data_IF_585344275901
#
_entry.id   IF_585344275901
#
_cell.length_a   1.000
_cell.length_b   1.000
_cell.length_c   1.000
_cell.angle_alpha   90.00
_cell.angle_beta   90.00
_cell.angle_gamma   90.00
#
_symmetry.space_group_name_H-M   'P 1'
#
loop_
_entity.id
_entity.type
_entity.pdbx_description
1 polymer ?
#
# COMPACT_ATOMS: atom_id res chain seq x y z
N UNK A 1 26.32 22.10 -32.75
CA UNK A 1 25.73 22.19 -31.17
C UNK A 1 24.00 22.64 -31.57
N UNK A 2 23.32 22.42 -30.87
CA UNK A 2 21.77 22.35 -30.28
C UNK A 2 21.57 22.34 -28.79
N UNK A 3 21.45 23.56 -27.80
CA UNK A 3 21.90 22.71 -26.56
C UNK A 3 20.10 23.22 -25.78
N UNK A 4 19.80 21.65 -25.40
CA UNK A 4 18.71 21.29 -24.06
C UNK A 4 17.12 21.76 -24.10
N UNK A 5 16.19 21.28 -24.55
CA UNK A 5 14.82 21.66 -23.00
C UNK A 5 15.11 20.38 -22.55
N UNK A 6 15.04 20.11 -21.35
CA UNK A 6 14.83 19.36 -20.52
C UNK A 6 13.19 18.86 -20.39
N UNK A 7 12.47 18.21 -20.61
CA UNK A 7 11.20 18.29 -19.89
C UNK A 7 11.36 17.71 -18.60
N UNK A 8 11.55 18.26 -17.38
CA UNK A 8 11.18 18.05 -16.81
C UNK A 8 9.37 17.53 -16.33
N UNK A 9 9.57 16.00 -15.88
CA UNK A 9 8.07 15.72 -15.56
C UNK A 9 7.81 15.92 -14.10
N UNK A 10 7.18 16.71 -13.62
CA UNK A 10 6.81 17.04 -12.49
C UNK A 10 5.87 16.10 -12.20
N UNK A 11 5.56 14.92 -10.98
CA UNK A 11 4.81 13.85 -10.61
C UNK A 11 4.08 14.91 -9.73
N UNK A 12 2.80 15.90 -9.64
CA UNK A 12 2.30 16.26 -8.47
C UNK A 12 1.92 15.44 -7.85
N UNK A 13 2.91 15.01 -6.45
CA UNK A 13 2.39 14.60 -5.18
C UNK A 13 1.28 15.50 -4.55
N UNK A 14 0.09 15.12 -4.55
CA UNK A 14 -0.28 16.25 -3.47
C UNK A 14 -0.36 16.19 -1.92
N UNK A 15 0.10 16.35 -1.10
CA UNK A 15 0.80 16.44 0.28
C UNK A 15 -0.06 16.86 0.78
N UNK A 16 -1.55 16.58 1.10
CA UNK A 16 -2.20 16.87 2.55
C UNK A 16 -1.92 16.96 3.76
N UNK A 17 -1.04 17.37 4.44
CA UNK A 17 -0.83 18.09 5.60
C UNK A 17 -2.09 18.64 6.38
N UNK A 18 -2.56 18.23 7.57
CA UNK A 18 -2.81 19.42 8.64
C UNK A 18 -2.46 18.49 9.82
N UNK A 19 -0.83 19.01 10.12
CA UNK A 19 -0.65 19.35 11.50
C UNK A 19 -1.64 19.71 12.06
N UNK A 20 -1.86 19.22 13.56
CA UNK A 20 -2.64 19.79 14.73
C UNK A 20 -2.50 19.08 15.75
N UNK A 21 -1.72 19.19 16.40
CA UNK A 21 -1.57 18.37 18.05
C UNK A 21 -0.38 18.64 18.57
N UNK A 22 -0.13 19.61 19.47
CA UNK A 22 1.03 19.67 20.41
C UNK A 22 1.57 18.76 20.90
N UNK A 23 3.05 18.53 21.13
CA UNK A 23 3.34 17.35 21.98
C UNK A 23 3.46 17.97 23.67
N UNK A 24 2.84 17.08 24.49
CA UNK A 24 3.17 17.43 25.76
C UNK A 24 2.68 16.22 26.55
N UNK A 25 2.87 15.73 27.66
CA UNK A 25 4.28 14.71 27.78
C UNK A 25 4.20 13.39 28.75
N UNK A 26 5.28 12.80 28.84
CA UNK A 26 5.18 11.39 29.43
C UNK A 26 4.98 12.21 30.94
N UNK A 27 4.10 11.01 32.10
CA UNK A 27 4.11 11.76 33.27
C UNK A 27 5.43 10.75 33.82
N UNK A 28 5.55 11.83 34.76
CA UNK A 28 6.27 10.98 35.78
C UNK A 28 6.20 12.09 37.31
N UNK A 29 5.31 12.66 37.82
CA UNK A 29 4.87 12.83 39.13
C UNK A 29 5.65 12.25 40.07
N UNK A 30 6.44 13.51 40.66
CA UNK A 30 6.74 13.55 42.53
C UNK A 30 7.94 13.14 42.88
N UNK A 31 8.94 14.31 43.69
CA UNK A 31 9.83 13.43 44.48
C UNK A 31 8.61 13.69 45.90
N UNK A 32 8.46 12.60 46.90
CA UNK A 32 8.21 12.89 48.51
C UNK A 32 7.05 13.38 48.83
N UNK A 33 5.91 13.21 49.16
CA UNK A 33 5.14 12.79 50.32
C UNK A 33 4.27 11.95 50.62
N UNK A 34 4.69 11.43 52.02
CA UNK A 34 4.30 10.05 52.46
C UNK A 34 2.93 10.22 52.68
N UNK A 35 1.94 9.15 51.98
CA UNK A 35 0.80 9.09 52.58
C UNK A 35 0.40 7.54 51.64
N UNK A 36 0.30 6.45 52.41
CA UNK A 36 -0.53 5.40 51.88
C UNK A 36 -2.54 5.51 52.47
N UNK A 37 -3.25 4.78 51.78
CA UNK A 37 -3.11 4.22 50.89
C UNK A 37 -4.32 3.86 49.55
N UNK A 38 -4.05 2.82 48.67
CA UNK A 38 -4.71 2.27 47.62
C UNK A 38 -6.26 2.27 47.54
N UNK A 39 -7.19 2.74 46.86
CA UNK A 39 -8.31 1.83 46.16
C UNK A 39 -8.94 2.34 45.06
N UNK A 40 -9.09 1.19 44.06
CA UNK A 40 -9.41 1.63 42.72
C UNK A 40 -10.85 1.77 42.62
N UNK A 41 -11.60 2.75 41.84
CA UNK A 41 -12.22 2.90 40.99
C UNK A 41 -12.15 3.47 39.75
N UNK A 42 -12.73 2.47 38.65
CA UNK A 42 -12.77 2.17 37.55
C UNK A 42 -13.25 3.44 36.57
N UNK A 43 -12.66 3.91 35.57
CA UNK A 43 -12.77 4.71 34.36
C UNK A 43 -13.74 3.60 33.68
N UNK A 44 -15.13 3.45 33.39
CA UNK A 44 -15.80 2.88 32.14
C UNK A 44 -14.73 2.92 30.74
N UNK A 45 -14.61 1.69 30.07
CA UNK A 45 -14.16 1.55 28.67
C UNK A 45 -15.60 1.40 28.09
N UNK A 46 -16.17 2.89 27.19
CA UNK A 46 -16.33 2.86 26.32
C UNK A 46 -16.40 1.62 25.35
N UNK A 47 -16.24 0.35 24.63
CA UNK A 47 -15.88 -0.88 23.43
C UNK A 47 -16.91 -0.27 22.91
N UNK A 48 -16.59 0.99 22.18
CA UNK A 48 -16.71 0.54 20.52
C UNK A 48 -16.47 -0.51 19.85
N UNK A 49 -17.21 -1.34 20.02
CA UNK A 49 -17.62 -2.80 19.33
C UNK A 49 -17.12 -2.86 17.95
N UNK A 50 -16.12 -3.52 18.06
CA UNK A 50 -15.71 -3.41 16.17
C UNK A 50 -15.87 -4.61 15.85
N UNK A 51 -16.94 -4.32 14.90
CA UNK A 51 -17.64 -5.59 14.10
C UNK A 51 -16.46 -5.65 13.29
N UNK A 52 -16.37 -7.29 13.46
CA UNK A 52 -15.25 -8.11 12.88
C UNK A 52 -15.84 -8.06 11.57
N UNK A 53 -15.58 -6.87 10.51
CA UNK A 53 -15.56 -7.04 9.26
C UNK A 53 -14.31 -8.02 9.08
N UNK A 54 -14.44 -9.31 8.86
CA UNK A 54 -13.77 -10.18 8.22
C UNK A 54 -12.51 -10.10 6.97
N UNK A 55 -11.86 -9.00 7.09
CA UNK A 55 -10.68 -8.49 5.94
C UNK A 55 -10.07 -9.63 5.21
N UNK A 56 -10.61 -9.87 3.76
CA UNK A 56 -10.17 -10.74 2.86
C UNK A 56 -8.78 -10.06 2.53
N UNK A 57 -7.23 -10.96 2.94
CA UNK A 57 -6.53 -10.76 2.42
C UNK A 57 -5.32 -11.74 1.89
N UNK A 58 -4.79 -10.83 0.45
CA UNK A 58 -3.41 -12.00 -0.20
C UNK A 58 -2.52 -11.88 0.20
N UNK A 59 -1.64 -13.11 0.79
CA UNK A 59 -0.29 -13.38 0.86
C UNK A 59 0.00 -14.73 0.11
N UNK A 60 1.73 -13.99 -0.08
CA UNK A 60 2.66 -14.56 -1.12
C UNK A 60 3.67 -14.76 -0.69
N UNK A 61 4.19 -15.81 -0.51
CA UNK A 61 5.83 -16.25 0.14
C UNK A 61 6.45 -16.58 -1.02
N UNK A 62 7.35 -15.01 -0.94
CA UNK A 62 8.64 -14.91 -2.40
C UNK A 62 9.68 -16.16 -2.13
N UNK A 63 9.45 -16.36 -3.84
CA UNK A 63 10.34 -17.25 -4.43
C UNK A 63 12.03 -16.32 -4.62
N UNK A 64 12.66 -17.30 -4.59
CA UNK A 64 14.21 -16.47 -4.83
C UNK A 64 13.85 -16.12 -6.43
N UNK A 65 14.14 -14.53 -6.70
CA UNK A 65 14.12 -14.30 -7.77
C UNK A 65 12.99 -13.37 -8.05
N UNK A 66 12.17 -13.61 -7.58
CA UNK A 66 10.53 -12.90 -7.21
C UNK A 66 10.41 -11.34 -6.89
N UNK A 67 10.07 -10.39 -7.70
CA UNK A 67 10.15 -8.89 -7.34
C UNK A 67 8.61 -8.50 -6.51
N UNK A 68 8.54 -7.63 -5.86
CA UNK A 68 7.85 -7.16 -5.59
C UNK A 68 6.39 -6.72 -6.08
N UNK A 69 7.07 -6.15 -7.64
CA UNK A 69 6.06 -5.77 -8.76
C UNK A 69 5.45 -6.94 -9.42
N UNK A 70 5.97 -7.99 -9.45
CA UNK A 70 4.84 -9.69 -9.61
C UNK A 70 4.44 -9.50 -8.84
N UNK A 71 4.81 -9.90 -7.17
CA UNK A 71 3.63 -10.29 -6.05
C UNK A 71 2.61 -8.78 -6.20
N UNK A 72 2.57 -7.53 -6.32
CA UNK A 72 1.77 -6.88 -6.53
C UNK A 72 0.60 -7.16 -7.64
N UNK A 73 1.46 -7.69 -8.94
CA UNK A 73 0.61 -8.07 -10.17
C UNK A 73 0.22 -9.42 -9.53
N UNK A 74 0.07 -9.88 -9.43
CA UNK A 74 -0.41 -11.64 -8.61
C UNK A 74 -1.50 -11.21 -7.77
N UNK A 75 -1.27 -10.19 -6.88
CA UNK A 75 -2.76 -9.53 -5.71
C UNK A 75 -3.69 -8.98 -6.98
N UNK A 76 -3.44 -8.13 -7.68
CA UNK A 76 -4.24 -7.60 -8.46
C UNK A 76 -5.11 -8.08 -9.61
N UNK A 77 -4.37 -9.16 -10.26
CA UNK A 77 -5.06 -9.88 -10.84
C UNK A 77 -5.76 -10.85 -10.11
N UNK A 78 -5.71 -11.77 -9.13
CA UNK A 78 -6.73 -12.53 -8.39
C UNK A 78 -7.81 -11.71 -7.80
N UNK A 79 -7.26 -10.28 -7.50
CA UNK A 79 -8.39 -9.69 -7.09
C UNK A 79 -9.50 -9.44 -8.82
N UNK A 80 -9.05 -8.59 -10.05
CA UNK A 80 -9.41 -8.88 -11.30
C UNK A 80 -10.16 -10.16 -11.38
N UNK A 81 -10.22 -11.28 -11.10
CA UNK A 81 -10.56 -12.38 -11.36
C UNK A 81 -11.54 -12.40 -10.17
N UNK A 82 -11.48 -12.45 -9.00
CA UNK A 82 -12.39 -12.77 -7.97
C UNK A 82 -13.07 -11.58 -8.06
N UNK A 83 -13.69 -10.33 -8.23
CA UNK A 83 -14.15 -9.25 -8.54
C UNK A 83 -15.18 -9.46 -10.07
N UNK A 84 -15.08 -10.26 -11.05
CA UNK A 84 -14.79 -9.82 -12.52
C UNK A 84 -14.95 -8.80 -12.56
N UNK A 85 -13.53 -7.94 -12.75
CA UNK A 85 -12.90 -6.79 -13.46
C UNK A 85 -11.90 -7.01 -13.94
N UNK A 86 -11.91 -6.60 -15.54
CA UNK A 86 -11.26 -6.03 -16.88
C UNK A 86 -10.53 -5.12 -16.33
N UNK A 87 -9.36 -5.14 -15.75
CA UNK A 87 -8.21 -3.80 -14.95
C UNK A 87 -7.19 -3.51 -16.46
N UNK A 88 -6.67 -4.67 -17.55
CA UNK A 88 -6.00 -3.99 -18.65
C UNK A 88 -4.48 -4.20 -18.41
N UNK A 89 -3.35 -4.28 -18.91
CA UNK A 89 -2.31 -4.69 -18.54
C UNK A 89 -1.64 -3.35 -18.46
N UNK A 90 -2.20 -2.46 -19.26
CA UNK A 90 -1.37 -1.07 -18.45
C UNK A 90 -1.26 -0.55 -17.44
N UNK A 91 -2.97 -0.60 -16.70
CA UNK A 91 -3.35 -0.22 -15.69
C UNK A 91 -2.27 -1.18 -15.05
N UNK A 92 -2.47 -2.29 -14.62
CA UNK A 92 -1.45 -3.25 -14.18
C UNK A 92 0.04 -2.45 -14.09
N UNK A 93 0.30 -2.20 -14.37
CA UNK A 93 1.99 -1.66 -14.37
C UNK A 93 1.72 -0.95 -13.57
N UNK A 94 1.12 0.24 -14.35
CA UNK A 94 0.44 1.93 -13.04
C UNK A 94 0.73 1.72 -11.83
N UNK A 95 -0.22 0.24 -11.28
CA UNK A 95 -0.44 -0.17 -9.80
C UNK A 95 0.53 -0.40 -9.46
N UNK A 96 1.17 -1.31 -10.12
CA UNK A 96 2.68 -2.23 -9.67
C UNK A 96 3.57 -1.07 -9.03
N UNK A 97 3.87 0.32 -10.35
CA UNK A 97 5.01 1.52 -10.09
C UNK A 97 5.00 1.85 -8.97
N UNK A 98 3.23 2.63 -8.80
CA UNK A 98 2.90 3.71 -7.95
C UNK A 98 2.84 2.39 -6.49
N UNK A 99 2.20 0.80 -6.24
CA UNK A 99 2.77 0.58 -5.27
C UNK A 99 4.35 0.44 -4.82
N UNK A 100 5.19 0.03 -5.44
CA UNK A 100 6.24 0.22 -5.54
C UNK A 100 7.30 0.94 -4.91
N UNK A 101 6.47 2.54 -5.33
CA UNK A 101 7.23 3.53 -5.01
C UNK A 101 6.50 4.02 -3.60
N UNK A 102 5.20 3.54 -3.13
CA UNK A 102 5.10 3.90 -1.93
C UNK A 102 5.92 2.78 -0.75
N UNK A 103 6.08 2.04 -0.95
CA UNK A 103 6.64 0.55 -0.47
C UNK A 103 8.28 0.96 -0.29
N UNK A 104 8.68 2.00 -1.15
CA UNK A 104 10.43 2.38 -1.28
C UNK A 104 11.27 1.25 -2.13
N UNK A 105 10.23 0.87 -3.18
CA UNK A 105 11.29 -0.56 -3.82
C UNK A 105 11.82 -1.41 -3.29
N UNK A 106 11.23 -2.42 -2.15
CA UNK A 106 11.61 -3.33 -1.17
C UNK A 106 12.30 -4.45 -2.20
N UNK A 107 13.15 -5.05 -1.94
CA UNK A 107 14.34 -6.74 -2.01
C UNK A 107 13.26 -7.26 -1.24
N UNK A 108 13.11 -8.09 -2.21
CA UNK A 108 12.35 -9.65 -1.49
C UNK A 108 13.39 -10.79 -0.66
N UNK A 109 13.09 -11.19 0.68
CA UNK A 109 14.30 -12.36 0.86
C UNK A 109 13.27 -13.41 0.38
N UNK A 110 14.11 -14.39 0.33
CA UNK A 110 13.21 -15.50 -0.05
C UNK A 110 12.78 -16.38 1.14
N UNK A 111 11.77 -16.76 1.06
CA UNK A 111 10.26 -17.19 2.08
C UNK A 111 9.73 -15.69 3.23
N UNK A 112 10.35 -14.74 2.22
CA UNK A 112 9.43 -13.45 2.98
C UNK A 112 7.38 -13.81 2.73
N UNK A 113 7.31 -13.51 3.99
CA UNK A 113 5.58 -13.30 3.33
C UNK A 113 5.29 -12.03 3.18
N UNK A 114 4.50 -11.41 1.82
CA UNK A 114 4.23 -10.29 1.64
C UNK A 114 2.44 -10.46 1.34
N UNK A 115 1.80 -9.60 1.89
CA UNK A 115 0.21 -9.46 2.44
C UNK A 115 -0.21 -8.03 1.40
N UNK A 116 -1.60 -7.90 0.65
CA UNK A 116 -2.15 -6.81 0.59
C UNK A 116 -3.45 -7.51 0.73
N UNK A 117 -3.93 -6.17 1.62
CA UNK A 117 -5.36 -6.30 1.83
C UNK A 117 -6.32 -6.43 0.92
N UNK A 118 -7.77 -6.38 0.81
CA UNK A 118 -8.57 -5.89 -0.70
C UNK A 118 -8.76 -4.81 -0.35
N UNK A 119 -9.17 -4.11 0.84
CA UNK A 119 -9.71 -2.37 0.99
C UNK A 119 -8.01 -1.88 -0.18
N UNK A 120 -7.06 -2.37 -0.06
CA UNK A 120 -5.79 -1.39 -0.39
C UNK A 120 -6.00 -1.50 -2.11
N UNK A 121 -5.89 -3.31 -2.46
CA UNK A 121 -6.23 -3.80 -3.73
C UNK A 121 -7.38 -3.02 -4.41
N UNK A 122 -8.63 -2.87 -3.86
CA UNK A 122 -9.44 -2.03 -4.41
C UNK A 122 -9.42 -0.37 -4.47
N UNK A 123 -8.77 0.03 -3.98
CA UNK A 123 -8.25 1.69 -3.87
C UNK A 123 -7.37 1.98 -4.78
N UNK A 124 -5.71 0.50 -5.18
CA UNK A 124 -5.58 0.81 -6.39
C UNK A 124 -5.79 0.68 -7.33
N UNK A 125 -6.75 -0.17 -7.79
CA UNK A 125 -7.45 -0.68 -8.68
C UNK A 125 -8.60 0.29 -9.24
N UNK A 126 -9.61 0.72 -7.85
CA UNK A 126 -10.41 1.90 -8.70
C UNK A 126 -9.94 3.72 -8.69
N UNK A 127 -8.42 3.88 -8.41
CA UNK A 127 -7.28 4.71 -8.60
C UNK A 127 -6.84 4.33 -10.32
N UNK A 128 -6.82 3.35 -10.63
CA UNK A 128 -5.91 2.93 -12.13
C UNK A 128 -7.57 3.03 -13.36
N UNK A 129 -8.26 2.66 -12.91
CA UNK A 129 -9.82 2.49 -13.73
C UNK A 129 -10.04 4.05 -13.81
N UNK A 130 -9.56 5.58 -12.95
CA UNK A 130 -10.01 6.43 -13.29
C UNK A 130 -8.90 7.30 -14.38
N UNK A 131 -7.76 6.53 -14.59
CA UNK A 131 -6.74 7.22 -15.64
C UNK A 131 -7.31 7.28 -17.11
N UNK A 132 -6.40 8.60 -17.28
CA UNK A 132 -7.39 8.92 -18.53
C UNK A 132 -6.48 8.31 -20.02
N UNK A 133 -7.22 8.27 -20.97
CA UNK A 133 -6.69 7.53 -21.89
C UNK A 133 -5.03 7.71 -22.86
N UNK A 134 -4.58 9.15 -22.03
CA UNK A 134 -3.70 9.37 -22.78
C UNK A 134 -2.12 8.61 -21.40
N UNK A 135 -3.26 8.85 -20.42
CA UNK A 135 -1.58 7.70 -19.16
C UNK A 135 -1.93 6.76 -19.38
N UNK A 136 -2.82 5.96 -19.99
CA UNK A 136 -3.31 4.65 -20.39
C UNK A 136 -2.27 4.33 -21.21
N UNK A 137 -2.26 5.05 -22.19
CA UNK A 137 -1.32 5.30 -23.79
C UNK A 137 0.18 5.40 -23.40
N UNK A 138 0.83 6.20 -22.05
CA UNK A 138 2.47 6.04 -21.65
C UNK A 138 2.63 5.08 -20.90
N UNK A 139 1.38 4.25 -20.23
CA UNK A 139 1.67 2.75 -19.71
C UNK A 139 1.93 1.72 -20.38
N UNK A 140 1.26 2.07 -21.71
CA UNK A 140 0.99 0.99 -22.80
C UNK A 140 2.52 0.47 -23.28
N UNK A 141 3.15 1.53 -23.10
CA UNK A 141 4.61 1.09 -23.87
C UNK A 141 5.69 0.57 -23.06
N UNK A 142 4.90 -0.04 -22.07
CA UNK A 142 5.47 -0.76 -20.61
C UNK A 142 5.21 -2.13 -21.07
N UNK A 143 4.03 -2.45 -21.43
CA UNK A 143 3.10 -3.58 -21.33
C UNK A 143 4.01 -4.94 -22.17
N UNK A 144 4.65 -4.38 -23.36
CA UNK A 144 5.68 -4.99 -24.41
C UNK A 144 7.12 -5.88 -23.51
N UNK A 145 7.10 -5.31 -22.35
CA UNK A 145 8.22 -5.94 -21.63
C UNK A 145 8.27 -6.49 -20.45
N UNK A 146 6.75 -6.87 -20.30
CA UNK A 146 6.18 -7.31 -18.50
C UNK A 146 6.19 -9.11 -19.20
N UNK A 147 6.23 -9.89 -18.63
CA UNK A 147 5.30 -11.21 -18.35
C UNK A 147 4.04 -10.80 -17.29
N UNK A 148 3.10 -11.31 -17.98
CA UNK A 148 1.51 -11.08 -17.18
C UNK A 148 1.10 -12.30 -16.46
N UNK A 149 2.38 -13.30 -16.76
CA UNK A 149 1.99 -14.67 -16.22
C UNK A 149 2.48 -15.10 -14.52
N UNK A 150 1.57 -14.63 -13.70
CA UNK A 150 1.62 -15.05 -12.21
C UNK A 150 1.51 -16.25 -11.73
N UNK A 151 1.44 -17.25 -12.14
CA UNK A 151 1.19 -19.06 -12.03
C UNK A 151 1.95 -19.53 -11.09
N UNK A 152 3.88 -18.65 -11.21
CA UNK A 152 4.76 -19.45 -10.51
C UNK A 152 4.97 -18.20 -9.57
N UNK A 153 4.88 -17.60 -9.13
CA UNK A 153 5.12 -16.11 -8.54
C UNK A 153 4.73 -16.14 -6.98
N UNK A 154 5.56 -15.98 -5.68
CA UNK A 154 4.68 -15.95 -4.21
C UNK A 154 3.75 -17.36 -4.24
N UNK A 155 4.52 -18.84 -4.34
CA UNK A 155 4.27 -19.30 -4.15
C UNK A 155 4.11 -20.28 -2.33
#
# INVERSE_FOLDING_TARGET
MKLIQHVGFVVGIGIVGAIGGVFAGLGATVSAHDGEPHEHAQVAAVEKSSEDKQTTVYSYTAQAGDAYTQLVRKAVQTYGITHDKQIGAARIVAIETQASERAGWPELNQGEVVSFDEALLRTWVDAAMKLSDNDIAAWQTYVAYIDFNTNSIGE
#
